data_IF_740242250696
#
_entry.id   IF_740242250696
#
_cell.length_a   1.000
_cell.length_b   1.000
_cell.length_c   1.000
_cell.angle_alpha   90.00
_cell.angle_beta   90.00
_cell.angle_gamma   90.00
#
_symmetry.space_group_name_H-M   'P 1'
#
loop_
_entity.id
_entity.type
_entity.pdbx_description
1 polymer ?
#
# COMPACT_ATOMS: atom_id res chain seq x y z
N UNK A 1 -87.61 17.66 -49.90
CA UNK A 1 -86.07 17.43 -50.36
C UNK A 1 -85.32 18.01 -49.55
N UNK A 2 -84.42 17.64 -48.70
CA UNK A 2 -83.53 18.29 -47.43
C UNK A 2 -82.03 18.72 -47.69
N UNK A 3 -81.92 19.51 -46.56
CA UNK A 3 -80.60 20.01 -46.78
C UNK A 3 -80.67 20.33 -45.38
N UNK A 4 -80.70 19.86 -44.05
CA UNK A 4 -79.66 20.37 -42.90
C UNK A 4 -78.38 20.60 -43.14
N UNK A 5 -77.49 21.56 -42.27
CA UNK A 5 -76.18 21.25 -42.02
C UNK A 5 -76.31 22.23 -41.08
N UNK A 6 -75.68 21.27 -39.80
CA UNK A 6 -75.82 21.71 -38.09
C UNK A 6 -74.67 22.41 -38.26
N UNK A 7 -74.60 23.11 -37.22
CA UNK A 7 -73.67 23.72 -36.05
C UNK A 7 -72.21 23.16 -36.28
N UNK A 8 -70.89 23.85 -36.50
CA UNK A 8 -69.46 23.41 -36.23
C UNK A 8 -69.47 23.23 -34.54
N UNK A 9 -68.90 21.92 -33.89
CA UNK A 9 -68.60 22.72 -32.75
C UNK A 9 -66.92 23.22 -32.40
N UNK A 10 -66.66 23.50 -31.22
CA UNK A 10 -66.07 23.80 -30.44
C UNK A 10 -64.56 22.97 -30.70
N UNK A 11 -63.34 23.73 -30.70
CA UNK A 11 -62.35 23.26 -30.57
C UNK A 11 -62.11 22.99 -28.57
N UNK A 12 -62.11 21.56 -28.42
CA UNK A 12 -62.02 21.08 -27.02
C UNK A 12 -60.25 20.44 -27.50
N UNK A 13 -59.38 20.96 -26.45
CA UNK A 13 -57.69 20.38 -26.65
C UNK A 13 -57.70 19.14 -25.68
N UNK A 14 -57.23 18.09 -26.72
CA UNK A 14 -57.30 16.88 -26.19
C UNK A 14 -55.37 17.07 -25.53
N UNK A 15 -55.37 16.93 -23.78
CA UNK A 15 -54.18 17.01 -23.53
C UNK A 15 -53.77 15.61 -23.24
N UNK A 16 -53.15 15.01 -24.01
CA UNK A 16 -52.68 13.40 -23.78
C UNK A 16 -51.31 12.95 -22.70
N UNK A 17 -52.33 12.16 -21.88
CA UNK A 17 -51.06 11.92 -20.34
C UNK A 17 -50.17 10.92 -21.26
N UNK A 18 -49.06 11.00 -21.36
CA UNK A 18 -48.13 10.25 -21.73
C UNK A 18 -47.27 9.30 -20.04
N UNK A 19 -48.01 7.98 -19.64
CA UNK A 19 -47.61 7.51 -18.72
C UNK A 19 -46.26 6.36 -18.78
N UNK A 20 -45.33 7.18 -18.33
CA UNK A 20 -44.10 6.92 -18.27
C UNK A 20 -43.85 5.79 -17.15
N UNK A 21 -43.60 4.42 -17.68
CA UNK A 21 -43.73 3.14 -16.69
C UNK A 21 -42.14 3.04 -16.58
N UNK A 22 -41.44 3.84 -15.57
CA UNK A 22 -40.18 3.52 -15.20
C UNK A 22 -40.23 1.97 -14.26
N UNK A 23 -39.68 1.00 -15.24
CA UNK A 23 -39.34 -0.48 -14.95
C UNK A 23 -38.57 -0.03 -13.94
N UNK A 24 -38.48 -0.07 -12.15
CA UNK A 24 -37.56 -0.53 -11.31
C UNK A 24 -36.59 -1.61 -12.25
N UNK A 25 -35.84 -1.96 -12.72
CA UNK A 25 -34.79 -3.09 -12.24
C UNK A 25 -34.24 -2.70 -10.80
N UNK A 26 -34.72 -3.99 -10.10
CA UNK A 26 -34.15 -4.23 -9.08
C UNK A 26 -32.68 -4.82 -9.61
N UNK A 27 -31.88 -4.02 -9.32
CA UNK A 27 -30.56 -4.14 -9.46
C UNK A 27 -30.13 -5.04 -7.99
N UNK A 28 -30.48 -6.67 -7.99
CA UNK A 28 -29.69 -7.69 -6.52
C UNK A 28 -28.13 -7.32 -6.49
N UNK A 29 -28.07 -6.83 -5.45
CA UNK A 29 -27.13 -6.61 -5.18
C UNK A 29 -25.90 -8.36 -5.22
N UNK A 30 -24.98 -7.77 -6.17
CA UNK A 30 -24.50 -9.48 -6.70
C UNK A 30 -23.67 -9.55 -5.44
N UNK A 31 -24.21 -11.32 -5.18
CA UNK A 31 -23.51 -11.69 -3.60
C UNK A 31 -22.16 -11.36 -3.81
N UNK A 32 -21.40 -9.91 -3.06
CA UNK A 32 -19.97 -9.83 -2.94
C UNK A 32 -19.76 -11.27 -2.77
N UNK A 33 -19.14 -11.78 -3.09
CA UNK A 33 -18.38 -13.30 -2.91
C UNK A 33 -17.27 -12.74 -1.92
N UNK A 34 -17.51 -12.84 -0.47
CA UNK A 34 -16.61 -12.37 0.31
C UNK A 34 -15.12 -13.58 -0.11
N UNK A 35 -13.93 -12.31 -0.08
CA UNK A 35 -12.83 -12.75 -0.43
C UNK A 35 -12.11 -13.80 0.60
N UNK A 36 -12.10 -14.93 0.72
CA UNK A 36 -11.81 -16.31 1.34
C UNK A 36 -10.60 -16.30 1.94
N UNK A 37 -9.54 -15.08 1.71
CA UNK A 37 -8.64 -14.43 1.69
C UNK A 37 -8.56 -13.16 2.83
N UNK A 38 -9.38 -12.76 2.23
CA UNK A 38 -9.76 -11.41 3.51
C UNK A 38 -9.79 -11.20 4.78
N UNK A 39 -8.69 -10.96 5.52
CA UNK A 39 -8.20 -11.49 7.07
C UNK A 39 -9.42 -10.36 8.12
N UNK A 40 -10.09 -11.14 8.85
CA UNK A 40 -10.53 -9.86 9.46
C UNK A 40 -10.48 -11.48 10.82
N UNK A 41 -9.83 -11.06 12.31
CA UNK A 41 -9.53 -11.91 13.20
C UNK A 41 -11.18 -12.30 13.88
N UNK A 42 -11.99 -12.18 13.48
CA UNK A 42 -13.38 -12.31 13.72
C UNK A 42 -14.43 -13.19 12.01
N UNK A 43 -13.71 -13.36 11.89
CA UNK A 43 -14.23 -14.41 10.62
C UNK A 43 -13.56 -15.78 11.28
N UNK A 44 -14.11 -16.31 11.83
CA UNK A 44 -14.01 -17.79 12.50
C UNK A 44 -14.50 -19.17 11.76
N UNK A 45 -14.93 -19.14 11.02
CA UNK A 45 -14.67 -20.39 9.82
C UNK A 45 -14.42 -19.96 8.32
N UNK A 46 -13.99 -18.67 8.05
CA UNK A 46 -12.77 -18.56 7.11
C UNK A 46 -13.28 -18.35 5.73
N UNK A 47 -14.67 -17.55 5.85
CA UNK A 47 -15.94 -17.46 4.79
C UNK A 47 -14.79 -16.03 3.83
N UNK A 48 -14.39 -15.47 4.58
CA UNK A 48 -14.28 -14.10 4.43
C UNK A 48 -15.08 -12.76 5.13
N UNK A 49 -16.15 -13.12 5.70
CA UNK A 49 -17.11 -12.40 6.61
C UNK A 49 -17.11 -12.58 8.01
N UNK A 50 -17.41 -11.39 8.65
CA UNK A 50 -17.89 -11.73 10.19
C UNK A 50 -19.66 -11.69 10.09
N UNK A 51 -19.94 -13.05 10.16
CA UNK A 51 -21.42 -13.22 9.98
C UNK A 51 -22.20 -13.74 11.28
N UNK A 52 -23.46 -13.94 11.48
CA UNK A 52 -24.06 -15.00 12.26
C UNK A 52 -23.21 -16.29 12.58
N UNK A 53 -22.32 -16.93 11.68
CA UNK A 53 -21.93 -18.32 11.63
C UNK A 53 -20.56 -18.19 12.78
N UNK A 54 -19.69 -16.92 12.38
CA UNK A 54 -18.87 -16.60 13.25
C UNK A 54 -19.23 -16.45 14.68
N UNK A 55 -20.34 -15.78 14.90
CA UNK A 55 -20.68 -15.67 16.28
C UNK A 55 -21.04 -16.84 16.75
N UNK A 56 -22.15 -17.54 16.35
CA UNK A 56 -22.47 -19.23 16.87
C UNK A 56 -21.46 -20.06 17.20
N UNK A 57 -20.03 -19.60 16.03
CA UNK A 57 -18.83 -20.25 16.50
C UNK A 57 -17.95 -19.59 17.83
N UNK A 58 -17.87 -18.27 18.08
CA UNK A 58 -17.40 -17.78 19.16
C UNK A 58 -18.24 -18.07 20.39
N UNK A 59 -19.25 -18.11 20.75
CA UNK A 59 -20.81 -18.49 21.41
C UNK A 59 -20.39 -20.04 21.87
N UNK A 60 -20.52 -20.71 21.11
CA UNK A 60 -19.34 -22.49 21.31
C UNK A 60 -18.07 -22.42 21.41
N UNK A 61 -17.43 -21.74 21.34
CA UNK A 61 -16.11 -21.74 22.26
C UNK A 61 -16.09 -21.20 23.84
N UNK A 62 -16.90 -20.11 24.25
CA UNK A 62 -17.33 -19.21 25.38
C UNK A 62 -16.81 -19.70 26.45
N UNK A 63 -16.05 -19.17 27.19
CA UNK A 63 -15.20 -19.46 28.66
C UNK A 63 -13.41 -19.43 28.67
N UNK A 64 -12.93 -19.96 29.38
CA UNK A 64 -11.51 -19.98 29.39
C UNK A 64 -10.64 -20.80 28.80
N UNK A 65 -9.86 -20.58 27.93
CA UNK A 65 -8.83 -20.63 26.68
C UNK A 65 -7.87 -21.69 27.15
N UNK A 66 -7.69 -22.41 27.56
CA UNK A 66 -6.34 -23.40 28.30
C UNK A 66 -5.45 -23.75 26.43
N UNK A 67 -5.77 -24.00 26.04
CA UNK A 67 -5.42 -24.08 24.61
C UNK A 67 -5.95 -22.69 23.88
N UNK A 68 -4.99 -22.91 22.50
CA UNK A 68 -5.97 -21.06 21.76
C UNK A 68 -6.48 -21.92 20.98
N UNK A 69 -7.97 -21.01 21.53
CA UNK A 69 -8.91 -20.97 21.08
C UNK A 69 -8.93 -19.34 19.67
N UNK A 70 -9.64 -20.12 18.22
CA UNK A 70 -9.79 -19.07 17.54
C UNK A 70 -10.33 -18.11 17.56
N UNK A 71 -11.83 -18.21 18.68
CA UNK A 71 -12.25 -17.18 18.92
C UNK A 71 -11.95 -16.30 19.84
N UNK A 72 -11.13 -16.35 20.96
CA UNK A 72 -10.11 -15.46 21.80
C UNK A 72 -8.87 -14.77 21.18
N UNK A 73 -9.91 -13.92 20.25
CA UNK A 73 -9.59 -12.95 19.03
C UNK A 73 -8.62 -11.44 19.75
N UNK A 74 -9.01 -11.44 21.01
CA UNK A 74 -8.23 -10.41 22.08
C UNK A 74 -6.97 -11.03 22.46
N UNK A 75 -6.34 -12.11 22.39
CA UNK A 75 -5.76 -13.22 23.34
C UNK A 75 -5.08 -12.75 24.48
N UNK A 76 -6.34 -12.90 25.60
CA UNK A 76 -6.32 -12.59 27.23
C UNK A 76 -6.26 -13.96 27.73
N UNK A 77 -6.51 -14.62 26.86
CA UNK A 77 -6.82 -16.47 27.47
C UNK A 77 -8.20 -17.00 27.78
N UNK A 78 -9.12 -16.26 27.21
CA UNK A 78 -10.59 -16.76 26.91
C UNK A 78 -11.39 -15.84 26.58
N UNK A 79 -12.39 -16.91 25.82
CA UNK A 79 -13.60 -16.08 24.98
C UNK A 79 -14.31 -15.45 25.99
N UNK A 80 -14.70 -14.33 25.43
CA UNK A 80 -15.77 -13.02 26.43
C UNK A 80 -16.32 -12.34 25.71
N UNK A 81 -16.75 -10.99 26.59
CA UNK A 81 -17.66 -10.43 25.87
C UNK A 81 -17.13 -9.31 25.36
N UNK A 82 -15.55 -9.25 25.67
CA UNK A 82 -14.36 -8.26 24.58
C UNK A 82 -14.00 -8.70 23.29
N UNK A 83 -13.88 -10.21 22.90
CA UNK A 83 -13.91 -10.95 21.99
C UNK A 83 -15.85 -10.59 20.98
N UNK A 84 -16.14 -10.50 21.78
CA UNK A 84 -18.03 -10.78 20.88
C UNK A 84 -18.17 -9.29 20.93
N UNK A 85 -17.19 -8.13 21.67
CA UNK A 85 -18.04 -6.67 21.38
C UNK A 85 -16.66 -6.49 19.92
N UNK A 86 -15.00 -7.33 20.06
CA UNK A 86 -14.80 -6.80 18.68
C UNK A 86 -15.00 -7.74 17.39
N UNK A 87 -15.95 -8.83 17.66
CA UNK A 87 -16.62 -9.47 16.39
C UNK A 87 -18.20 -8.68 16.06
N UNK A 88 -18.44 -7.90 16.73
CA UNK A 88 -19.82 -7.47 16.51
C UNK A 88 -19.04 -5.72 15.64
N UNK A 89 -18.12 -5.44 16.23
CA UNK A 89 -17.33 -4.29 15.75
C UNK A 89 -16.96 -4.35 14.00
N UNK A 90 -16.51 -5.53 14.06
CA UNK A 90 -15.71 -6.09 12.64
C UNK A 90 -16.88 -6.94 11.38
N UNK A 91 -18.35 -6.59 11.87
CA UNK A 91 -19.29 -7.22 11.50
C UNK A 91 -19.84 -6.94 9.84
N UNK A 92 -19.57 -8.15 9.24
CA UNK A 92 -19.87 -7.52 7.65
C UNK A 92 -18.48 -8.77 7.07
N UNK A 93 -18.10 -7.87 5.55
CA UNK A 93 -16.88 -8.40 5.02
C UNK A 93 -15.75 -7.80 5.68
N UNK A 94 -14.62 -9.03 5.83
CA UNK A 94 -13.11 -8.67 6.05
C UNK A 94 -12.88 -7.55 5.57
N UNK A 95 -12.04 -6.57 5.90
CA UNK A 95 -11.44 -5.48 4.82
C UNK A 95 -10.43 -6.55 3.93
N UNK A 96 -9.77 -5.74 3.31
CA UNK A 96 -8.12 -6.43 2.52
C UNK A 96 -7.71 -5.08 3.27
N UNK A 97 -6.41 -5.48 2.77
CA UNK A 97 -5.39 -4.09 3.01
C UNK A 97 -5.89 -2.53 2.83
N UNK A 98 -5.64 -2.12 3.81
CA UNK A 98 -5.31 -0.52 3.46
C UNK A 98 -4.24 0.18 3.08
N UNK A 99 -3.94 0.76 2.15
CA UNK A 99 -2.55 1.46 1.94
C UNK A 99 -3.05 2.76 2.57
N UNK A 100 -4.03 3.49 2.98
CA UNK A 100 -4.18 4.45 2.84
C UNK A 100 -4.34 5.42 2.19
N UNK A 101 -4.31 7.13 2.36
CA UNK A 101 -4.62 7.42 1.74
C UNK A 101 -3.26 7.94 0.69
N UNK A 102 -2.86 8.06 -0.61
CA UNK A 102 -2.02 8.57 -1.20
C UNK A 102 -1.12 9.58 -1.02
N UNK A 103 0.01 9.53 -0.98
CA UNK A 103 0.72 11.15 -0.67
C UNK A 103 1.02 11.73 -1.77
N UNK A 104 1.07 12.81 -1.00
CA UNK A 104 1.34 13.64 -1.86
C UNK A 104 2.49 14.36 -2.94
N UNK A 105 3.41 13.90 -2.32
CA UNK A 105 5.19 13.90 -2.83
C UNK A 105 5.60 12.64 -2.92
N UNK A 106 6.04 11.95 -3.95
CA UNK A 106 6.18 10.38 -3.83
C UNK A 106 7.82 10.65 -3.71
N UNK A 107 8.87 11.38 -3.69
CA UNK A 107 10.07 11.48 -3.60
C UNK A 107 10.05 11.78 -1.77
N UNK A 108 9.31 12.24 -1.27
CA UNK A 108 9.11 12.22 0.72
C UNK A 108 8.56 10.50 1.02
N UNK A 109 7.78 10.34 -0.28
CA UNK A 109 6.99 8.77 0.37
C UNK A 109 8.30 7.81 0.38
N UNK A 110 8.95 7.61 -0.70
CA UNK A 110 10.01 6.93 -0.53
C UNK A 110 11.01 6.76 -0.29
N UNK A 111 11.69 7.71 0.03
CA UNK A 111 12.81 7.91 1.26
C UNK A 111 12.07 7.34 2.62
N UNK A 112 10.65 7.70 3.48
CA UNK A 112 9.75 7.26 4.13
C UNK A 112 10.10 5.93 4.46
N UNK A 113 9.26 5.24 3.07
CA UNK A 113 9.65 3.77 3.29
C UNK A 113 11.23 2.93 3.21
N UNK A 114 11.87 3.70 2.31
CA UNK A 114 13.71 2.90 2.30
C UNK A 114 14.00 3.11 4.07
N UNK A 115 13.61 4.72 4.23
CA UNK A 115 14.07 4.71 6.04
C UNK A 115 13.31 3.35 7.17
N UNK A 116 12.44 3.09 6.34
CA UNK A 116 11.91 1.95 7.87
C UNK A 116 11.97 0.78 7.27
N UNK A 117 13.17 0.13 6.52
CA UNK A 117 13.48 -0.76 6.39
C UNK A 117 12.12 -2.12 6.22
N UNK A 118 13.08 -3.53 6.69
CA UNK A 118 12.08 -4.60 5.69
C UNK A 118 11.71 -4.72 7.23
N UNK A 119 12.12 -4.38 8.73
CA UNK A 119 11.73 -4.35 9.91
C UNK A 119 10.21 -3.48 10.52
N UNK A 120 10.31 -2.07 9.46
CA UNK A 120 9.10 -1.51 9.33
C UNK A 120 7.88 -2.03 9.45
N UNK A 121 6.68 -1.02 9.90
CA UNK A 121 5.65 -1.05 9.68
C UNK A 121 4.96 -1.25 7.98
N UNK A 122 4.27 -1.81 7.67
CA UNK A 122 4.15 -2.38 6.03
C UNK A 122 3.18 -0.72 5.07
N UNK A 123 2.42 -0.19 6.32
CA UNK A 123 2.12 1.31 6.08
C UNK A 123 3.28 2.55 6.43
N UNK A 124 3.53 3.64 6.30
CA UNK A 124 4.31 4.79 6.10
C UNK A 124 3.76 5.85 7.45
N UNK A 125 3.92 5.90 8.60
CA UNK A 125 3.26 6.45 9.47
C UNK A 125 3.32 8.20 8.73
N UNK A 126 2.31 8.55 8.83
CA UNK A 126 1.97 10.32 8.65
C UNK A 126 3.00 11.30 9.05
N UNK A 127 3.17 10.80 10.30
CA UNK A 127 4.07 11.97 11.03
C UNK A 127 5.75 11.65 10.62
N UNK A 128 5.76 10.60 10.25
CA UNK A 128 7.36 10.36 9.49
C UNK A 128 6.89 10.99 8.22
N UNK A 129 6.49 10.35 7.29
CA UNK A 129 5.96 11.07 6.13
C UNK A 129 6.15 13.19 5.86
N UNK A 130 5.49 13.32 6.93
CA UNK A 130 5.79 14.72 7.20
C UNK A 130 6.14 15.55 7.45
N UNK A 131 7.37 14.94 8.33
CA UNK A 131 8.43 15.00 8.80
C UNK A 131 9.57 14.96 7.62
N UNK A 132 9.86 14.01 6.94
CA UNK A 132 10.43 14.16 5.75
C UNK A 132 10.63 15.16 4.95
N UNK A 133 9.01 15.23 4.18
CA UNK A 133 9.00 16.34 3.13
C UNK A 133 9.38 17.87 4.06
N UNK A 134 8.87 17.71 5.30
CA UNK A 134 9.11 19.86 5.92
C UNK A 134 10.86 19.31 5.98
N UNK A 135 11.36 18.51 6.24
CA UNK A 135 13.06 18.43 6.27
C UNK A 135 13.54 18.36 4.92
N UNK A 136 13.54 18.03 3.94
CA UNK A 136 13.80 18.08 2.49
C UNK A 136 13.62 19.55 2.05
N UNK A 137 12.36 20.12 2.26
CA UNK A 137 11.84 21.43 1.58
C UNK A 137 12.87 22.40 2.65
N UNK A 138 13.18 22.31 3.83
CA UNK A 138 14.32 23.10 4.70
C UNK A 138 15.89 23.02 4.24
N UNK A 139 16.22 21.43 3.45
CA UNK A 139 17.25 20.96 3.53
C UNK A 139 17.51 21.68 2.22
N UNK A 140 16.30 21.94 1.07
CA UNK A 140 16.27 22.80 -0.48
C UNK A 140 16.61 24.19 0.04
N UNK A 141 15.87 24.93 0.41
CA UNK A 141 16.45 25.77 1.30
C UNK A 141 17.44 26.52 1.59
N UNK A 142 18.23 25.57 2.00
CA UNK A 142 19.69 25.63 2.95
C UNK A 142 20.56 25.64 1.67
N UNK A 143 20.24 24.38 0.95
CA UNK A 143 21.34 24.01 0.24
C UNK A 143 20.77 24.03 -1.50
N UNK A 144 20.30 25.44 -2.51
CA UNK A 144 19.90 25.54 -3.40
C UNK A 144 20.32 24.43 -4.63
N UNK A 145 21.65 24.23 -4.43
CA UNK A 145 22.15 22.55 -5.32
C UNK A 145 21.40 21.83 -5.39
N UNK A 146 20.57 21.32 -4.05
CA UNK A 146 19.79 20.01 -4.25
C UNK A 146 18.22 20.23 -4.89
N UNK A 147 18.17 21.34 -5.17
CA UNK A 147 16.76 21.62 -5.88
C UNK A 147 16.77 21.02 -7.46
N UNK A 148 17.66 20.33 -7.89
CA UNK A 148 17.88 19.88 -9.35
C UNK A 148 18.64 18.64 -9.05
N UNK A 149 18.26 17.58 -7.97
CA UNK A 149 19.03 16.42 -7.40
C UNK A 149 17.96 16.05 -6.65
N UNK A 150 17.12 15.24 -7.37
CA UNK A 150 16.18 14.46 -6.56
C UNK A 150 16.76 13.59 -5.90
N UNK A 151 15.97 12.61 -4.93
CA UNK A 151 16.47 11.23 -4.78
C UNK A 151 15.77 10.18 -5.95
N UNK A 152 16.38 9.44 -6.09
CA UNK A 152 16.37 8.13 -7.11
C UNK A 152 16.19 6.64 -6.00
N UNK A 153 14.73 6.15 -6.32
CA UNK A 153 14.26 5.19 -5.77
C UNK A 153 14.87 3.60 -5.41
N UNK A 154 15.49 3.53 -4.53
CA UNK A 154 16.22 1.96 -4.51
C UNK A 154 15.69 1.37 -5.29
N UNK A 155 13.85 1.10 -5.13
CA UNK A 155 13.04 0.49 -5.66
C UNK A 155 11.64 0.77 -5.50
N UNK A 156 10.63 0.18 -6.29
CA UNK A 156 9.46 0.23 -6.95
C UNK A 156 8.25 0.32 -5.42
N UNK A 157 8.11 1.18 -4.95
CA UNK A 157 7.41 0.89 -4.01
C UNK A 157 5.58 -0.08 -3.56
N UNK A 158 4.99 -0.26 -5.10
CA UNK A 158 4.30 -0.90 -5.20
C UNK A 158 4.57 -2.68 -6.27
N UNK A 159 5.83 -2.34 -5.82
CA UNK A 159 6.22 -3.60 -6.60
C UNK A 159 7.06 -4.58 -6.03
N UNK A 160 6.85 -6.14 -5.96
CA UNK A 160 7.53 -6.95 -5.13
C UNK A 160 8.16 -8.03 -6.46
N UNK A 161 9.40 -8.78 -6.85
CA UNK A 161 9.49 -9.90 -7.42
C UNK A 161 9.47 -11.22 -6.42
N UNK A 162 8.56 -11.93 -7.15
CA UNK A 162 8.73 -12.96 -6.09
C UNK A 162 9.17 -14.48 -7.23
N UNK A 163 9.51 -15.69 -6.29
CA UNK A 163 9.82 -16.75 -7.02
C UNK A 163 8.24 -18.00 -6.56
N UNK A 164 7.69 -18.46 -7.25
CA UNK A 164 6.70 -19.50 -7.08
C UNK A 164 7.15 -20.88 -7.17
N UNK A 165 7.26 -21.67 -6.36
CA UNK A 165 7.74 -22.64 -6.76
C UNK A 165 6.78 -23.76 -7.46
N UNK A 166 7.11 -24.41 -8.92
CA UNK A 166 6.48 -25.48 -9.19
C UNK A 166 6.22 -27.02 -8.28
N UNK A 167 4.91 -26.81 -8.53
CA UNK A 167 4.49 -28.40 -8.35
C UNK A 167 4.04 -28.06 -6.60
N UNK A 168 4.07 -26.92 -5.99
CA UNK A 168 4.05 -26.75 -5.08
C UNK A 168 2.44 -26.22 -4.68
N UNK A 169 1.03 -26.70 -3.83
CA UNK A 169 -0.05 -25.83 -3.92
C UNK A 169 0.42 -24.28 -3.73
N UNK A 170 -0.66 -23.35 -4.01
CA UNK A 170 0.17 -22.02 -3.88
C UNK A 170 -1.35 -21.29 -3.44
N UNK A 171 -1.79 -21.65 -2.62
CA UNK A 171 -3.23 -21.05 -1.65
C UNK A 171 -2.35 -19.52 -0.77
N UNK A 172 -1.87 -20.35 -0.03
CA UNK A 172 -1.14 -18.88 0.94
C UNK A 172 -0.79 -18.01 0.41
N UNK A 173 0.07 -18.02 -1.12
CA UNK A 173 0.40 -16.48 -1.85
C UNK A 173 -0.83 -16.57 -2.92
N UNK A 174 -1.65 -17.22 -3.30
CA UNK A 174 -3.20 -16.60 -3.56
C UNK A 174 -3.58 -15.29 -2.87
N UNK A 175 -3.59 -16.23 -1.34
CA UNK A 175 -4.66 -14.74 -0.69
C UNK A 175 -3.68 -14.49 0.08
N UNK A 176 -2.47 -14.06 0.18
CA UNK A 176 -1.86 -12.94 0.17
C UNK A 176 -1.98 -11.58 -0.76
N UNK A 177 -2.22 -12.49 -2.34
CA UNK A 177 -2.12 -11.76 -3.00
C UNK A 177 -3.84 -10.79 -3.40
N UNK A 178 -4.97 -11.76 -3.05
CA UNK A 178 -6.05 -10.94 -2.89
C UNK A 178 -6.26 -10.14 -1.56
N UNK A 179 -5.75 -10.49 -0.42
CA UNK A 179 -5.29 -9.44 1.04
C UNK A 179 -4.77 -7.72 0.55
N UNK A 180 -3.58 -8.18 -0.26
CA UNK A 180 -2.83 -6.96 -0.23
C UNK A 180 -2.59 -6.73 -1.55
N UNK A 181 -3.93 -6.93 -2.37
CA UNK A 181 -4.77 -6.04 -3.43
C UNK A 181 -3.53 -6.00 -4.79
N UNK A 182 -3.35 -7.24 -5.11
CA UNK A 182 -2.41 -6.95 -6.28
C UNK A 182 -3.25 -6.97 -7.64
N UNK A 183 -2.74 -6.14 -8.21
CA UNK A 183 -3.68 -5.02 -9.72
C UNK A 183 -2.99 -6.14 -10.84
N UNK A 184 -1.64 -6.73 -10.84
CA UNK A 184 -1.33 -7.03 -11.76
C UNK A 184 -0.18 -8.13 -11.34
N UNK A 185 0.34 -9.50 -12.21
CA UNK A 185 1.24 -10.25 -11.71
C UNK A 185 1.91 -9.92 -13.45
N UNK A 186 3.22 -9.47 -13.46
CA UNK A 186 4.18 -9.46 -14.72
C UNK A 186 4.72 -11.25 -14.58
N UNK A 187 4.90 -12.11 -16.01
CA UNK A 187 5.65 -13.14 -15.81
C UNK A 187 6.95 -12.57 -16.11
N UNK A 188 8.19 -13.09 -15.80
CA UNK A 188 9.67 -12.50 -16.02
C UNK A 188 9.74 -14.10 -16.40
N UNK A 189 10.45 -14.75 -15.79
CA UNK A 189 10.72 -16.41 -16.94
C UNK A 189 10.59 -17.41 -15.88
N UNK A 190 11.26 -18.79 -15.90
CA UNK A 190 10.77 -19.92 -15.07
C UNK A 190 12.58 -20.26 -15.42
N UNK A 191 12.96 -20.51 -14.22
CA UNK A 191 13.69 -20.67 -13.66
C UNK A 191 14.20 -21.98 -12.03
N UNK A 192 14.82 -22.72 -12.38
CA UNK A 192 15.29 -23.56 -11.16
C UNK A 192 14.12 -24.49 -10.18
N UNK A 193 13.04 -24.13 -10.99
CA UNK A 193 12.11 -25.33 -10.41
C UNK A 193 11.21 -24.05 -9.82
N UNK A 194 11.01 -22.82 -10.37
CA UNK A 194 9.93 -22.12 -10.03
C UNK A 194 9.85 -20.64 -11.06
N UNK A 195 8.73 -20.39 -11.16
CA UNK A 195 8.38 -19.20 -11.70
C UNK A 195 8.21 -17.83 -11.13
N UNK A 196 9.13 -17.14 -12.00
CA UNK A 196 9.51 -15.17 -11.86
C UNK A 196 8.59 -14.64 -12.10
N UNK A 197 7.65 -13.96 -11.02
CA UNK A 197 6.61 -12.55 -11.21
C UNK A 197 7.58 -11.31 -10.87
N UNK A 198 6.58 -9.91 -10.92
CA UNK A 198 6.54 -8.78 -10.56
C UNK A 198 4.99 -8.80 -10.37
N UNK A 199 5.04 -8.42 -9.14
CA UNK A 199 3.34 -8.09 -8.63
C UNK A 199 3.27 -6.68 -7.99
N UNK A 200 2.76 -6.03 -8.82
CA UNK A 200 1.99 -4.64 -8.51
C UNK A 200 0.75 -4.49 -7.85
N UNK A 201 0.90 -3.70 -7.07
CA UNK A 201 -0.16 -3.20 -5.85
C UNK A 201 -0.51 -2.32 -6.39
N UNK A 202 -2.29 -2.22 -5.26
CA UNK A 202 -2.88 -1.32 -5.36
C UNK A 202 -2.83 0.19 -4.89
N UNK A 203 -1.87 0.31 -4.36
CA UNK A 203 -1.05 1.08 -3.69
C UNK A 203 -0.07 1.08 -2.77
N UNK A 204 0.61 2.25 -2.33
CA UNK A 204 1.95 2.24 -2.02
C UNK A 204 2.07 1.16 -0.61
N UNK A 205 3.12 0.39 -0.62
CA UNK A 205 3.63 -0.13 0.82
C UNK A 205 5.03 -0.13 0.81
N UNK A 206 5.31 -0.52 2.14
CA UNK A 206 6.81 -1.28 2.44
C UNK A 206 6.53 -2.26 1.94
N UNK A 207 7.63 -2.72 1.03
CA UNK A 207 7.92 -3.86 -0.47
C UNK A 207 8.73 -4.58 0.68
N UNK A 208 9.39 -4.19 1.04
CA UNK A 208 11.13 -4.59 1.95
C UNK A 208 10.32 -5.52 3.17
N UNK A 209 9.55 -5.03 3.72
CA UNK A 209 8.55 -6.06 5.21
C UNK A 209 7.36 -6.65 4.48
N UNK A 210 6.97 -5.93 3.43
CA UNK A 210 5.98 -7.14 2.53
C UNK A 210 6.46 -8.44 1.85
N UNK A 211 7.53 -8.25 1.83
CA UNK A 211 8.99 -8.95 0.80
C UNK A 211 8.91 -10.13 2.19
N UNK A 212 9.29 -9.99 3.29
CA UNK A 212 9.65 -10.47 4.64
C UNK A 212 8.12 -11.47 4.73
N UNK A 213 7.24 -10.72 4.31
CA UNK A 213 5.95 -11.73 4.83
C UNK A 213 5.62 -12.71 3.72
N UNK A 214 6.05 -12.47 2.45
CA UNK A 214 5.97 -13.62 1.40
C UNK A 214 6.88 -14.84 1.56
N UNK A 215 7.97 -13.98 1.61
CA UNK A 215 9.51 -15.40 1.86
C UNK A 215 8.93 -16.29 3.03
N UNK A 216 7.81 -15.83 3.84
CA UNK A 216 7.48 -16.98 5.01
C UNK A 216 6.69 -18.18 4.77
N UNK A 217 6.34 -18.01 3.10
CA UNK A 217 5.30 -19.07 2.23
C UNK A 217 6.08 -19.91 2.06
N UNK A 218 5.79 -21.71 2.18
CA UNK A 218 6.11 -22.99 2.17
C UNK A 218 6.66 -22.86 0.03
N UNK A 219 5.43 -22.05 -0.38
CA UNK A 219 5.62 -22.08 -2.03
C UNK A 219 6.35 -20.98 -2.56
N UNK A 220 7.19 -19.96 -1.68
CA UNK A 220 7.42 -18.65 -2.13
C UNK A 220 8.89 -19.33 -1.62
N UNK A 221 10.01 -19.44 -3.11
CA UNK A 221 11.49 -19.59 -2.77
C UNK A 221 12.34 -18.19 -2.56
N UNK A 222 11.59 -16.96 -2.94
CA UNK A 222 11.99 -15.85 -2.77
C UNK A 222 11.29 -14.80 -2.87
N UNK A 223 11.11 -13.87 -2.49
CA UNK A 223 10.49 -12.20 -2.35
C UNK A 223 10.94 -11.15 -2.36
N UNK A 224 11.74 -10.51 -2.69
CA UNK A 224 12.30 -9.39 -2.53
C UNK A 224 12.17 -7.87 -3.38
N UNK A 225 11.70 -6.12 -2.93
CA UNK A 225 11.64 -5.41 -3.70
C UNK A 225 12.11 -5.67 -5.02
N UNK A 226 10.82 -4.57 -6.22
CA UNK A 226 11.94 -4.63 -7.51
C UNK A 226 12.58 -3.49 -7.67
N UNK A 227 13.94 -3.91 -7.05
CA UNK A 227 15.06 -3.02 -7.10
C UNK A 227 15.66 -3.32 -8.32
N UNK A 228 15.23 -3.57 -10.00
CA UNK A 228 15.32 -3.20 -11.05
C UNK A 228 15.19 -1.67 -12.00
N UNK A 229 14.63 -1.12 -10.99
CA UNK A 229 15.08 0.58 -11.05
C UNK A 229 16.43 0.61 -10.22
N UNK A 230 17.13 1.85 -10.23
CA UNK A 230 18.05 2.29 -9.61
C UNK A 230 18.42 3.37 -10.28
N UNK A 231 19.57 4.51 -9.77
CA UNK A 231 19.87 5.82 -10.15
C UNK A 231 21.20 6.47 -9.32
N UNK A 232 21.14 7.78 -9.47
CA UNK A 232 22.50 8.18 -9.05
C UNK A 232 22.50 9.15 -7.56
N UNK A 233 21.22 9.21 -7.05
CA UNK A 233 21.53 10.42 -5.98
C UNK A 233 20.64 8.95 -4.68
N UNK A 234 20.97 9.35 -3.45
CA UNK A 234 20.07 8.73 -2.55
C UNK A 234 20.47 9.50 -0.93
N UNK A 235 19.52 9.52 -0.58
CA UNK A 235 18.47 10.40 0.73
C UNK A 235 18.53 9.62 1.60
N UNK A 236 19.41 9.23 2.63
CA UNK A 236 19.52 8.46 3.67
C UNK A 236 19.17 9.23 5.15
N UNK A 237 17.79 9.59 5.75
CA UNK A 237 17.77 10.16 6.97
C UNK A 237 18.08 9.09 7.82
N UNK A 238 18.55 9.66 9.30
CA UNK A 238 18.51 8.74 10.12
C UNK A 238 18.33 9.31 11.28
N UNK A 239 17.34 8.77 12.23
CA UNK A 239 16.85 9.48 13.61
C UNK A 239 18.43 9.68 14.57
N UNK A 240 18.57 10.61 15.01
CA UNK A 240 19.99 10.97 16.42
C UNK A 240 19.27 10.74 17.84
N UNK A 241 17.61 11.28 17.32
CA UNK A 241 16.65 11.24 18.46
C UNK A 241 16.93 12.50 19.07
N UNK A 242 16.29 13.00 20.61
CA UNK A 242 16.04 14.54 20.85
C UNK A 242 15.41 15.39 19.36
N UNK A 243 14.51 14.52 18.64
CA UNK A 243 14.01 15.19 17.61
C UNK A 243 14.88 15.98 16.50
N UNK A 244 16.40 15.34 16.49
CA UNK A 244 17.36 15.68 15.09
C UNK A 244 17.07 14.15 14.95
N UNK A 245 16.89 15.10 13.22
CA UNK A 245 17.49 14.08 12.14
C UNK A 245 18.97 14.15 11.45
N UNK A 246 19.57 12.96 11.03
CA UNK A 246 20.67 13.12 10.00
C UNK A 246 20.25 12.74 8.67
N UNK A 247 21.18 13.66 7.69
CA UNK A 247 20.52 13.48 6.46
C UNK A 247 21.73 13.33 5.73
N UNK A 248 21.58 12.20 5.36
CA UNK A 248 23.25 11.76 4.07
C UNK A 248 22.98 11.60 2.75
N UNK A 249 22.84 13.11 1.99
CA UNK A 249 22.67 13.06 0.19
C UNK A 249 23.65 12.64 -0.24
N UNK A 250 23.90 11.88 -0.93
CA UNK A 250 24.32 11.63 -2.16
C UNK A 250 24.52 11.86 -3.34
N UNK A 251 24.90 13.11 -3.93
CA UNK A 251 24.81 13.41 -5.32
C UNK A 251 25.54 12.96 -6.42
N UNK A 252 25.34 11.74 -6.67
CA UNK A 252 26.28 10.81 -8.03
C UNK A 252 26.35 11.26 -9.03
N UNK A 253 27.08 11.38 -9.70
CA UNK A 253 27.23 11.48 -11.69
C UNK A 253 27.85 10.66 -11.98
N UNK A 254 28.03 10.88 -13.38
CA UNK A 254 28.79 9.67 -14.31
C UNK A 254 29.43 8.26 -14.42
N UNK A 255 28.84 6.94 -15.09
CA UNK A 255 29.07 6.02 -15.60
C UNK A 255 27.75 5.26 -14.34
N UNK A 256 26.93 5.48 -13.61
CA UNK A 256 26.30 5.54 -12.70
C UNK A 256 25.98 3.73 -13.18
N UNK A 257 25.92 2.99 -13.81
CA UNK A 257 24.99 1.82 -14.12
C UNK A 257 25.78 0.86 -13.43
N UNK A 258 27.32 0.62 -12.82
CA UNK A 258 28.05 0.01 -11.61
C UNK A 258 27.97 1.15 -10.84
N UNK A 259 27.42 2.25 -10.15
CA UNK A 259 28.04 2.61 -9.41
C UNK A 259 28.78 3.75 -9.57
N UNK A 260 28.34 5.52 -9.54
CA UNK A 260 28.81 6.55 -9.90
C UNK A 260 29.96 6.60 -9.71
N UNK A 261 30.81 7.15 -10.45
CA UNK A 261 32.30 7.83 -10.79
C UNK A 261 32.69 8.65 -9.77
N UNK A 262 31.32 9.40 -9.59
CA UNK A 262 32.14 10.68 -8.44
C UNK A 262 30.78 10.90 -7.58
N UNK A 263 30.96 11.74 -6.66
CA UNK A 263 30.03 11.65 -5.60
C UNK A 263 30.77 12.77 -4.93
N UNK A 264 29.09 14.04 -4.64
CA UNK A 264 29.26 14.93 -3.68
C UNK A 264 28.07 14.46 -2.74
N UNK A 265 28.84 14.12 -1.12
CA UNK A 265 27.68 14.17 -0.43
C UNK A 265 27.85 14.98 0.55
N UNK A 266 26.70 15.23 0.89
CA UNK A 266 25.88 16.25 1.96
C UNK A 266 25.86 15.33 3.33
N UNK A 267 25.93 16.10 4.56
CA UNK A 267 25.81 15.85 5.64
C UNK A 267 25.15 16.97 6.41
N UNK A 268 23.53 16.75 6.58
CA UNK A 268 22.96 17.70 7.15
C UNK A 268 22.19 16.95 8.70
N UNK A 269 21.97 18.35 9.41
CA UNK A 269 21.49 17.69 10.70
C UNK A 269 20.13 18.72 11.13
N UNK A 270 18.91 18.03 10.66
CA UNK A 270 17.79 18.91 10.99
C UNK A 270 16.90 18.39 12.25
N UNK A 271 17.04 19.73 13.23
CA UNK A 271 16.15 19.41 14.61
C UNK A 271 14.82 19.81 14.54
N UNK A 272 14.41 19.53 15.69
CA UNK A 272 12.53 19.37 15.34
C UNK A 272 11.70 21.06 14.95
N UNK A 273 12.74 21.99 14.76
CA UNK A 273 12.14 23.28 14.71
C UNK A 273 12.51 23.79 13.04
N UNK A 274 13.21 22.25 12.45
CA UNK A 274 13.42 22.48 10.97
C UNK A 274 14.60 23.44 10.67
N UNK A 275 15.48 23.87 11.76
CA UNK A 275 17.06 24.74 11.20
C UNK A 275 17.65 23.44 10.80
N UNK A 276 18.39 23.77 10.00
CA UNK A 276 19.45 22.84 8.76
C UNK A 276 20.77 23.42 9.19
N UNK A 277 21.45 22.27 9.86
CA UNK A 277 23.27 22.47 9.58
C UNK A 277 23.97 21.58 9.12
N UNK A 278 24.37 21.99 7.66
CA UNK A 278 25.69 21.28 6.91
C UNK A 278 26.69 21.14 8.00
N UNK A 279 26.77 19.52 8.34
CA UNK A 279 27.66 18.70 9.43
C UNK A 279 29.08 18.69 8.55
N UNK A 280 28.93 18.47 7.34
CA UNK A 280 29.86 17.73 6.48
C UNK A 280 29.15 17.97 5.13
N UNK A 281 30.65 18.29 4.13
CA UNK A 281 30.22 17.92 2.61
C UNK A 281 31.55 17.46 2.01
N UNK A 282 31.87 16.07 1.42
CA UNK A 282 32.62 15.50 0.95
C UNK A 282 32.47 15.18 -0.65
N UNK A 283 33.24 15.54 -1.07
CA UNK A 283 33.59 15.13 -2.73
C UNK A 283 34.88 14.54 -3.02
N UNK A 284 34.04 13.50 -3.55
CA UNK A 284 35.16 12.10 -4.25
C UNK A 284 34.59 11.26 -5.07
N UNK A 285 35.77 10.47 -6.08
CA UNK A 285 35.43 9.72 -6.65
C UNK A 285 36.77 10.01 -7.98
N UNK A 286 36.15 9.64 -9.03
CA UNK A 286 38.23 9.56 -10.36
C UNK A 286 38.83 10.67 -10.45
N UNK A 287 39.60 10.56 -10.71
CA UNK A 287 40.65 12.15 -10.97
C UNK A 287 40.25 12.68 -12.11
N UNK A 288 39.35 12.43 -12.75
CA UNK A 288 38.48 13.25 -13.75
C UNK A 288 37.23 13.80 -13.74
N UNK A 289 36.80 13.59 -12.25
CA UNK A 289 35.67 14.20 -11.32
C UNK A 289 35.79 15.69 -11.53
N UNK A 290 35.05 16.10 -12.16
CA UNK A 290 34.85 18.25 -11.86
C UNK A 290 33.63 18.13 -11.08
N UNK A 291 34.53 19.27 -9.84
CA UNK A 291 33.71 19.83 -8.90
C UNK A 291 33.42 20.70 -8.89
N UNK A 292 33.66 21.42 -10.18
CA UNK A 292 32.84 23.13 -10.49
C UNK A 292 33.78 24.26 -9.49
N UNK A 293 34.69 23.94 -8.79
CA UNK A 293 35.18 24.95 -7.77
C UNK A 293 35.71 26.06 -8.48
#
# INVERSE_FOLDING_TARGET
MPASNPRRPSTTRFVAAIAMIVTLIAVAPTPVTASPCAHCPTDLDGDGSTTAADLATMLAQWGACPNSCDADVDADGAVGPTDLAALLADWGECALFDFGTPYRDDESAQIGYEMLGPAGPLALPEITYDRILSDLDAIRDAAPALLTEPHTPAWARDRLIVKVLDGVPAAAYECLNEFYRVVDAQFLFTSGGGTWWVLTFAGDVNVEALGGIYASLDEIAFAEPDALIGGENHYEPVMLGGGVWRWTIDDGWHDCFDGCDCHRQYTFEVDARGNVVLIDLVEFGQPWCDFGR
#
